data_IF_629201757475
#
_entry.id   IF_629201757475
#
_cell.length_a   1.000
_cell.length_b   1.000
_cell.length_c   1.000
_cell.angle_alpha   90.00
_cell.angle_beta   90.00
_cell.angle_gamma   90.00
#
_symmetry.space_group_name_H-M   'P 1'
#
loop_
_entity.id
_entity.type
_entity.pdbx_description
1 polymer ?
#
# COMPACT_ATOMS: atom_id res chain seq x y z
N UNK A 1 4.26 18.98 -4.30
CA UNK A 1 4.62 18.50 -2.92
C UNK A 1 4.99 19.97 -1.71
N UNK A 2 4.33 19.84 -0.65
CA UNK A 2 4.60 20.81 0.60
C UNK A 2 6.68 20.45 0.38
N UNK A 3 7.14 22.02 0.73
CA UNK A 3 8.18 21.60 1.36
C UNK A 3 8.05 21.65 2.87
N UNK A 4 8.74 20.77 3.39
CA UNK A 4 8.40 21.01 5.07
C UNK A 4 9.45 21.01 5.62
N UNK A 5 10.26 21.50 6.26
CA UNK A 5 11.72 21.53 6.98
C UNK A 5 11.27 20.61 7.47
N UNK A 6 12.62 19.70 7.97
CA UNK A 6 12.51 18.59 8.66
C UNK A 6 13.93 18.46 9.25
N UNK A 7 13.76 17.71 10.09
CA UNK A 7 15.14 17.19 11.14
C UNK A 7 15.88 16.25 10.81
N UNK A 8 15.16 15.63 10.28
CA UNK A 8 15.51 14.04 10.05
C UNK A 8 16.73 13.78 9.17
N UNK A 9 17.35 13.23 10.07
CA UNK A 9 18.85 12.51 9.70
C UNK A 9 19.05 11.09 9.71
N UNK A 10 18.98 10.69 8.35
CA UNK A 10 18.70 9.10 8.22
C UNK A 10 20.10 8.59 8.78
N UNK A 11 19.71 7.45 9.64
CA UNK A 11 21.06 6.42 10.30
C UNK A 11 21.95 6.09 9.12
N UNK A 12 22.93 6.02 9.87
CA UNK A 12 23.77 4.79 8.58
C UNK A 12 23.54 3.60 8.75
N UNK A 13 23.13 2.90 7.64
CA UNK A 13 23.74 2.98 6.39
C UNK A 13 22.87 3.88 5.19
N UNK A 14 21.44 4.31 5.59
CA UNK A 14 20.54 4.63 5.27
C UNK A 14 20.84 6.06 4.14
N UNK A 15 21.92 6.77 4.83
CA UNK A 15 22.70 7.60 4.04
C UNK A 15 22.86 7.64 2.48
N UNK A 16 22.79 6.55 2.07
CA UNK A 16 23.12 6.12 0.44
C UNK A 16 21.62 5.48 0.59
N UNK A 17 21.52 6.84 -0.83
CA UNK A 17 20.34 6.78 -1.58
C UNK A 17 20.26 5.28 -2.04
N UNK A 18 20.68 4.43 -2.68
CA UNK A 18 20.84 3.05 -3.65
C UNK A 18 20.12 2.02 -1.95
N UNK A 19 21.07 2.21 -0.95
CA UNK A 19 20.60 1.67 0.29
C UNK A 19 19.04 2.12 0.95
N UNK A 20 18.70 2.68 0.69
CA UNK A 20 17.52 3.23 1.11
C UNK A 20 16.75 2.67 0.71
N UNK A 21 16.87 2.50 -0.84
CA UNK A 21 15.89 2.47 -1.99
C UNK A 21 15.45 0.68 -1.99
N UNK A 22 17.15 0.26 -1.94
CA UNK A 22 16.65 -1.65 -2.12
C UNK A 22 16.15 -2.35 -0.63
N UNK A 23 16.67 -1.48 0.24
CA UNK A 23 16.04 -2.41 1.61
C UNK A 23 14.61 -2.15 1.93
N UNK A 24 14.07 -1.54 1.13
CA UNK A 24 12.39 -1.88 1.07
C UNK A 24 12.09 -2.92 0.53
N UNK A 25 12.69 -3.03 -0.94
CA UNK A 25 12.39 -4.04 -1.59
C UNK A 25 12.87 -5.62 -1.48
N UNK A 26 13.89 -5.50 -0.72
CA UNK A 26 14.69 -6.74 -0.46
C UNK A 26 14.74 -7.19 0.67
N UNK A 27 14.57 -6.38 1.80
CA UNK A 27 14.91 -6.79 3.15
C UNK A 27 13.72 -6.69 3.89
N UNK A 28 12.77 -5.89 3.54
CA UNK A 28 11.70 -5.09 4.72
C UNK A 28 10.84 -6.68 4.41
N UNK A 29 10.62 -7.00 5.95
CA UNK A 29 8.99 -8.02 5.46
C UNK A 29 8.21 -7.36 6.47
N UNK A 30 6.90 -7.40 6.54
CA UNK A 30 5.97 -6.75 7.71
C UNK A 30 4.77 -8.10 7.66
N UNK A 31 5.09 -8.28 8.93
CA UNK A 31 3.98 -9.27 9.54
C UNK A 31 2.71 -8.79 10.35
N UNK A 32 1.37 -9.26 10.68
CA UNK A 32 0.69 -9.40 11.44
C UNK A 32 -0.24 -8.13 11.11
N UNK A 33 -0.36 -7.52 9.17
CA UNK A 33 -1.56 -7.12 9.13
C UNK A 33 -2.44 -8.54 8.08
N UNK A 34 -3.59 -8.45 8.07
CA UNK A 34 -4.28 -9.07 7.63
C UNK A 34 -5.46 -8.62 6.32
N UNK A 35 -5.14 -8.95 5.16
CA UNK A 35 -6.31 -8.01 3.94
C UNK A 35 -7.20 -9.05 3.45
N UNK A 36 -8.45 -8.11 4.06
CA UNK A 36 -9.50 -9.07 2.75
C UNK A 36 -9.72 -8.55 1.75
N UNK A 37 -9.73 -8.96 0.54
CA UNK A 37 -10.15 -8.49 -0.69
C UNK A 37 -11.56 -8.51 -1.12
N UNK A 38 -11.50 -7.33 -1.65
CA UNK A 38 -13.04 -6.91 -2.41
C UNK A 38 -13.01 -6.86 -3.80
N UNK A 39 -13.51 -7.33 -4.82
CA UNK A 39 -13.61 -6.97 -6.27
C UNK A 39 -14.74 -6.09 -6.55
N UNK A 40 -14.34 -4.58 -6.97
CA UNK A 40 -15.66 -3.98 -7.38
C UNK A 40 -15.54 -3.73 -9.21
N UNK A 41 -16.51 -4.19 -9.75
CA UNK A 41 -17.34 -3.63 -11.08
C UNK A 41 -16.97 -2.80 -11.63
N UNK A 42 -16.42 -2.17 -12.57
CA UNK A 42 -16.65 -0.90 -13.05
C UNK A 42 -17.40 -1.28 -14.17
N UNK A 43 -17.81 0.40 -14.36
CA UNK A 43 -18.83 0.55 -15.54
C UNK A 43 -18.41 0.79 -17.05
N UNK A 44 -17.23 0.38 -17.45
CA UNK A 44 -16.83 0.07 -18.57
C UNK A 44 -17.15 -1.39 -18.58
N UNK A 45 -17.21 -2.07 -17.68
CA UNK A 45 -16.94 -3.93 -17.76
C UNK A 45 -16.09 -5.07 -16.78
N UNK A 46 -14.84 -3.48 -16.68
CA UNK A 46 -13.54 -4.41 -16.14
C UNK A 46 -14.01 -4.45 -14.48
N UNK A 47 -12.85 -4.46 -13.63
CA UNK A 47 -12.56 -4.85 -11.96
C UNK A 47 -11.52 -3.65 -11.69
N UNK A 48 -11.60 -3.48 -10.34
CA UNK A 48 -10.18 -3.25 -9.26
C UNK A 48 -10.70 -3.83 -8.23
N UNK A 49 -9.21 -4.41 -8.03
CA UNK A 49 -9.65 -5.55 -6.40
C UNK A 49 -8.78 -4.13 -5.15
N UNK A 50 -9.91 -4.24 -4.04
CA UNK A 50 -9.36 -3.46 -3.20
C UNK A 50 -8.83 -4.34 -2.42
N UNK A 51 -7.69 -4.31 -1.74
CA UNK A 51 -7.19 -5.14 -0.15
C UNK A 51 -7.79 -4.23 1.26
N UNK A 52 -8.28 -4.58 1.42
CA UNK A 52 -8.79 -4.21 2.83
C UNK A 52 -8.10 -4.78 4.32
N UNK A 53 -7.94 -3.68 5.24
CA UNK A 53 -7.49 -3.92 6.33
C UNK A 53 -7.99 -2.82 7.75
N UNK A 54 -8.08 -3.73 9.04
CA UNK A 54 -9.05 -2.93 9.76
C UNK A 54 -8.12 -2.58 11.01
N UNK A 55 -9.19 -1.67 11.58
CA UNK A 55 -8.20 -0.90 13.05
C UNK A 55 -8.87 -1.94 13.72
N UNK A 56 -8.67 -2.03 15.35
CA UNK A 56 -8.76 -2.68 15.87
C UNK A 56 -10.26 -2.68 16.96
N UNK A 57 -10.36 -1.56 16.73
CA UNK A 57 -12.30 -0.89 16.87
C UNK A 57 -12.51 -0.40 15.71
N UNK A 58 -14.23 0.14 16.13
CA UNK A 58 -14.57 0.73 14.89
C UNK A 58 -13.77 2.39 14.66
N UNK A 59 -13.41 2.56 13.16
CA UNK A 59 -13.19 3.70 12.99
C UNK A 59 -14.14 4.11 11.40
N UNK A 60 -14.41 5.90 11.61
CA UNK A 60 -14.73 6.17 11.11
C UNK A 60 -13.76 7.26 10.04
N UNK A 61 -12.27 6.95 9.63
CA UNK A 61 -11.41 6.93 8.88
C UNK A 61 -10.62 6.19 8.06
N UNK A 62 -10.76 6.37 6.97
CA UNK A 62 -9.84 5.57 6.21
C UNK A 62 -8.49 6.45 4.98
N UNK A 63 -7.83 5.17 5.66
CA UNK A 63 -6.59 5.57 4.36
C UNK A 63 -6.68 5.00 3.28
N UNK A 64 -6.64 5.76 2.43
CA UNK A 64 -6.45 4.96 0.95
C UNK A 64 -4.81 4.65 0.25
N UNK A 65 -4.49 3.85 0.10
CA UNK A 65 -2.86 3.07 -0.62
C UNK A 65 -3.30 2.71 -1.97
N UNK A 66 -2.17 3.71 -2.27
CA UNK A 66 -1.97 3.92 -3.69
C UNK A 66 -0.20 3.27 -3.96
N UNK A 67 -0.52 2.20 -4.91
CA UNK A 67 1.09 1.50 -5.06
C UNK A 67 1.88 1.95 -6.02
N UNK A 68 3.27 1.56 -6.36
CA UNK A 68 4.01 2.56 -6.97
C UNK A 68 3.82 1.38 -8.38
N UNK A 69 4.94 1.76 -9.45
CA UNK A 69 5.20 0.88 -10.73
C UNK A 69 5.33 -0.22 -10.11
N UNK A 70 4.56 -1.31 -10.92
CA UNK A 70 4.28 -2.41 -10.85
C UNK A 70 4.60 -3.16 -9.14
N UNK A 71 3.85 -2.46 -8.17
CA UNK A 71 3.55 -2.56 -7.34
C UNK A 71 2.15 -3.88 -7.03
N UNK A 72 2.32 -3.76 -6.26
CA UNK A 72 0.56 -4.55 -5.20
C UNK A 72 -0.03 -4.25 -4.04
N UNK A 73 -1.24 -4.50 -3.55
CA UNK A 73 -1.33 -4.06 -2.02
C UNK A 73 -0.31 -5.21 -1.00
N UNK A 74 -0.01 -6.34 -1.71
CA UNK A 74 0.86 -6.73 -0.69
C UNK A 74 2.24 -6.59 -0.69
N UNK A 75 2.85 -5.40 -1.11
CA UNK A 75 4.03 -5.02 -1.04
C UNK A 75 4.46 -4.37 0.72
N UNK A 76 5.72 -4.86 1.06
CA UNK A 76 5.99 -4.77 2.28
C UNK A 76 6.10 -2.72 2.65
N UNK A 77 6.04 -1.93 1.47
CA UNK A 77 5.46 -0.49 2.05
C UNK A 77 4.38 -0.45 2.11
N UNK A 78 3.32 -1.25 1.19
CA UNK A 78 2.13 -0.59 1.47
C UNK A 78 1.49 -1.44 2.82
N UNK A 79 1.70 -2.84 3.17
CA UNK A 79 1.00 -3.77 4.38
C UNK A 79 1.92 -2.96 5.41
N UNK A 80 3.51 -2.00 5.35
CA UNK A 80 3.65 -1.40 6.12
C UNK A 80 3.15 -0.05 6.33
N UNK A 81 2.18 0.76 6.03
CA UNK A 81 1.78 1.70 5.71
C UNK A 81 0.41 1.64 6.17
N UNK A 82 -0.52 0.17 5.91
CA UNK A 82 -1.60 0.07 6.23
C UNK A 82 -1.42 -0.46 7.78
N UNK A 83 -0.37 -1.35 7.96
CA UNK A 83 -0.63 -1.83 9.34
C UNK A 83 -0.32 -0.25 10.70
N UNK A 84 0.95 0.45 10.24
CA UNK A 84 0.77 1.72 11.18
C UNK A 84 -0.83 2.74 11.06
N UNK A 85 -1.05 2.68 9.86
CA UNK A 85 -2.39 3.67 9.83
C UNK A 85 -3.49 2.09 10.67
N UNK A 86 -3.93 1.36 10.68
CA UNK A 86 -4.20 0.49 11.82
C UNK A 86 -4.18 0.46 13.20
N UNK A 87 -2.92 0.43 13.42
CA UNK A 87 -2.67 0.86 15.36
C UNK A 87 -3.18 2.39 15.34
N UNK A 88 -3.03 3.14 14.42
CA UNK A 88 -3.40 4.45 14.52
C UNK A 88 -4.66 4.93 14.49
N UNK A 89 -5.86 3.60 14.71
CA UNK A 89 -7.17 4.16 14.64
C UNK A 89 -7.70 4.40 12.92
N UNK A 90 -6.81 4.10 12.11
CA UNK A 90 -7.65 4.13 10.99
C UNK A 90 -7.45 2.49 10.06
N UNK A 91 -9.04 2.61 9.04
CA UNK A 91 -9.16 1.64 8.41
C UNK A 91 -8.40 1.89 6.92
N UNK A 92 -7.92 0.84 6.19
CA UNK A 92 -6.68 0.58 5.30
C UNK A 92 -7.16 0.00 4.07
N UNK A 93 -7.58 0.89 2.79
CA UNK A 93 -7.95 0.47 1.73
C UNK A 93 -6.38 0.36 1.15
N UNK A 94 -5.63 -0.77 0.68
CA UNK A 94 -4.74 -0.88 -0.71
C UNK A 94 -5.39 -1.10 -1.82
N UNK A 95 -5.53 -0.35 -2.98
CA UNK A 95 -5.78 0.07 -4.33
C UNK A 95 -5.28 -1.10 -4.96
N UNK A 96 -4.86 -1.87 -5.65
CA UNK A 96 -4.52 -2.80 -6.58
C UNK A 96 -5.11 -2.04 -8.38
N UNK A 97 -3.84 -1.37 -8.65
CA UNK A 97 -4.38 -1.23 -9.94
C UNK A 97 -4.51 -2.00 -10.70
N UNK A 98 -4.95 -1.71 -12.25
CA UNK A 98 -5.62 -3.29 -13.41
C UNK A 98 -4.56 -4.10 -13.64
N UNK A 99 -4.33 -4.98 -13.69
CA UNK A 99 -3.04 -6.15 -13.78
C UNK A 99 -2.46 -6.02 -12.54
N UNK A 100 -2.57 -5.33 -11.72
CA UNK A 100 -1.39 -5.73 -9.88
C UNK A 100 -1.60 -6.78 -8.98
N UNK A 101 -3.35 -7.09 -9.17
CA UNK A 101 -3.83 -7.72 -8.11
C UNK A 101 -3.63 -9.27 -7.98
N UNK A 102 -2.90 -9.76 -9.19
CA UNK A 102 -2.40 -11.32 -9.30
C UNK A 102 -3.53 -12.15 -10.17
N UNK A 103 -4.71 -11.23 -10.48
CA UNK A 103 -5.48 -11.31 -11.91
C UNK A 103 -5.49 -10.51 -12.82
N UNK A 104 -5.91 -11.07 -14.10
CA UNK A 104 -5.77 -10.21 -15.68
C UNK A 104 -6.86 -9.82 -15.50
N UNK A 105 -7.07 -8.61 -16.04
CA UNK A 105 -8.29 -7.83 -16.18
C UNK A 105 -8.94 -7.95 -17.74
N UNK A 106 -9.73 -8.13 -17.27
CA UNK A 106 -11.00 -8.34 -18.67
C UNK A 106 -10.86 -7.62 -19.83
N UNK A 107 -10.40 -6.44 -19.78
CA UNK A 107 -10.43 -5.59 -21.01
C UNK A 107 -8.69 -5.20 -21.00
N UNK A 108 -7.92 -5.23 -22.06
CA UNK A 108 -6.60 -4.43 -22.33
C UNK A 108 -6.61 -3.24 -21.96
N UNK A 109 -7.40 -2.21 -22.15
CA UNK A 109 -7.10 -0.83 -21.82
C UNK A 109 -7.19 -0.60 -20.52
N UNK A 110 -6.77 0.13 -20.06
CA UNK A 110 -6.35 1.05 -18.94
C UNK A 110 -7.10 2.11 -18.61
#
# INVERSE_FOLDING_TARGET
>A
MPLITSDYNPPFPFKNGHVATFFSGLVRKVDGVVQERERIRLTDGDFLDLDWSFSSKASNKVMILLHGLEGHAQRPYITGSAKLGNFNGYDACAVNFRGCSGEMNNLYRS
#
